data_IF_761330264751
#
_entry.id   IF_761330264751
#
_cell.length_a   1.000
_cell.length_b   1.000
_cell.length_c   1.000
_cell.angle_alpha   90.00
_cell.angle_beta   90.00
_cell.angle_gamma   90.00
#
_symmetry.space_group_name_H-M   'P 1'
#
loop_
_entity.id
_entity.type
_entity.pdbx_description
1 polymer ?
#
# COMPACT_ATOMS: atom_id res chain seq x y z
N UNK A 1 20.07 -5.32 22.52
CA UNK A 1 19.08 -5.09 21.56
C UNK A 1 17.69 -4.96 21.64
N UNK A 2 17.30 -5.90 22.45
CA UNK A 2 15.71 -5.51 22.53
C UNK A 2 15.65 -4.59 23.59
N UNK A 3 16.12 -3.91 24.94
CA UNK A 3 16.08 -3.30 25.88
C UNK A 3 16.37 -1.64 24.83
N UNK A 4 17.02 -1.34 23.92
CA UNK A 4 17.43 -0.08 23.26
C UNK A 4 15.80 0.09 22.28
N UNK A 5 15.48 -1.18 21.95
CA UNK A 5 13.89 -1.26 21.05
C UNK A 5 13.07 -0.71 21.89
N UNK A 6 13.13 -1.58 23.38
CA UNK A 6 11.61 -1.23 24.28
C UNK A 6 11.89 0.65 24.57
N UNK A 7 13.01 0.68 24.83
CA UNK A 7 13.21 2.59 25.10
C UNK A 7 12.62 3.16 24.03
N UNK A 8 13.44 2.96 22.83
CA UNK A 8 13.21 3.84 21.61
C UNK A 8 11.61 3.86 21.58
N UNK A 9 11.05 2.39 21.87
CA UNK A 9 9.59 2.71 21.08
C UNK A 9 8.93 3.41 22.50
N UNK A 10 8.90 3.59 23.79
CA UNK A 10 8.31 4.04 24.83
C UNK A 10 8.33 5.83 24.28
N UNK A 11 9.97 6.37 24.04
CA UNK A 11 10.31 7.49 23.91
C UNK A 11 9.72 7.70 22.29
N UNK A 12 9.61 7.07 21.27
CA UNK A 12 8.96 7.71 19.94
C UNK A 12 7.25 7.31 20.01
N UNK A 13 6.32 6.64 21.52
CA UNK A 13 5.20 6.65 22.02
C UNK A 13 4.76 7.55 22.65
N UNK A 14 5.58 8.21 23.40
CA UNK A 14 5.14 9.23 24.73
C UNK A 14 4.68 10.62 24.21
N UNK A 15 4.56 11.28 25.15
CA UNK A 15 3.62 12.50 24.82
C UNK A 15 4.87 13.57 24.03
N UNK A 16 4.11 14.33 23.17
CA UNK A 16 5.21 15.60 22.35
C UNK A 16 5.95 14.54 21.80
N UNK A 17 5.76 13.29 21.27
CA UNK A 17 6.66 12.87 20.17
C UNK A 17 5.72 12.35 19.13
N UNK A 18 6.59 12.61 18.13
CA UNK A 18 5.92 12.36 16.56
C UNK A 18 4.63 11.38 16.48
N UNK A 19 4.94 9.98 17.14
CA UNK A 19 3.66 8.92 17.64
C UNK A 19 3.68 8.94 18.82
N UNK A 20 2.92 9.84 19.20
CA UNK A 20 2.74 10.40 20.85
C UNK A 20 1.05 9.29 20.33
N UNK A 21 0.84 8.81 21.37
CA UNK A 21 -0.74 7.83 21.23
C UNK A 21 -1.58 8.80 22.08
N UNK A 22 -2.67 8.71 21.67
CA UNK A 22 -4.20 9.37 22.61
C UNK A 22 -5.29 8.39 21.50
N UNK A 23 -6.39 8.59 22.28
CA UNK A 23 -7.89 7.86 21.85
C UNK A 23 -8.46 9.17 21.14
N UNK A 24 -9.56 8.44 20.57
CA UNK A 24 -10.51 8.96 19.94
C UNK A 24 -11.56 8.09 19.69
N UNK A 25 -13.18 8.53 19.90
CA UNK A 25 -13.77 7.37 19.80
C UNK A 25 -14.29 7.39 18.16
N UNK A 26 -14.64 6.27 18.20
CA UNK A 26 -15.12 5.93 16.33
C UNK A 26 -16.36 5.28 16.69
N UNK A 27 -17.48 5.33 16.10
CA UNK A 27 -19.24 4.45 16.70
C UNK A 27 -19.33 4.12 17.57
N UNK A 28 -18.63 4.85 18.77
CA UNK A 28 -19.07 4.65 20.34
C UNK A 28 -18.23 3.54 21.13
N UNK A 29 -16.80 3.59 20.35
CA UNK A 29 -15.61 2.58 21.27
C UNK A 29 -14.29 3.52 20.88
N UNK A 30 -14.03 3.65 22.21
CA UNK A 30 -12.81 4.22 22.20
C UNK A 30 -11.29 3.69 21.62
N UNK A 31 -11.03 3.95 20.54
CA UNK A 31 -9.77 3.63 19.95
C UNK A 31 -8.54 4.54 19.95
N UNK A 32 -7.07 3.72 19.75
CA UNK A 32 -5.89 4.28 20.14
C UNK A 32 -5.52 4.92 18.35
N UNK A 33 -4.88 6.01 18.34
CA UNK A 33 -4.68 6.68 17.17
C UNK A 33 -3.08 7.04 17.69
N UNK A 34 -2.60 8.08 16.49
CA UNK A 34 -1.70 8.64 16.35
C UNK A 34 -1.88 10.53 16.74
N UNK A 35 -1.47 11.34 18.02
CA UNK A 35 -2.24 12.51 18.13
C UNK A 35 -1.93 13.67 16.94
N UNK A 36 -0.59 12.99 16.33
CA UNK A 36 -0.05 13.54 15.15
C UNK A 36 -0.70 13.14 13.39
N UNK A 37 -1.90 12.37 13.79
CA UNK A 37 -2.43 11.68 12.54
C UNK A 37 -2.89 12.48 11.61
N UNK A 38 -2.70 12.88 10.37
CA UNK A 38 -3.49 13.13 9.56
C UNK A 38 -4.78 12.55 9.68
N UNK A 39 -5.94 13.42 9.25
CA UNK A 39 -7.23 13.06 9.56
C UNK A 39 -8.31 12.03 8.16
N UNK A 40 -7.15 12.50 7.00
CA UNK A 40 -7.95 11.33 5.83
C UNK A 40 -6.65 11.15 5.17
N UNK A 41 -6.54 9.74 4.02
CA UNK A 41 -5.66 9.95 2.87
C UNK A 41 -5.62 11.16 1.97
N UNK A 42 -6.37 12.06 2.07
CA UNK A 42 -6.62 13.02 0.98
C UNK A 42 -4.91 14.03 1.79
N UNK A 43 -5.06 14.12 3.30
CA UNK A 43 -3.86 14.85 3.98
C UNK A 43 -2.51 14.09 3.75
N UNK A 44 -2.68 12.86 3.48
CA UNK A 44 -1.14 12.40 3.46
C UNK A 44 -1.11 12.62 1.71
N UNK A 45 -1.80 12.75 0.67
CA UNK A 45 -1.65 13.03 -0.67
C UNK A 45 -1.50 14.73 -1.37
N UNK A 46 -2.08 15.81 -0.44
CA UNK A 46 -1.88 16.99 -0.28
C UNK A 46 -0.44 17.47 0.53
N UNK A 47 -0.09 16.86 1.62
CA UNK A 47 1.18 17.12 2.25
C UNK A 47 2.48 16.40 1.35
N UNK A 48 1.97 15.23 0.34
CA UNK A 48 3.30 15.15 -0.58
C UNK A 48 3.77 16.18 -2.02
N UNK A 49 2.24 17.14 -1.77
CA UNK A 49 2.79 18.27 -3.03
C UNK A 49 4.18 18.51 -2.72
N UNK A 50 4.51 18.51 -1.51
CA UNK A 50 5.95 19.25 -1.20
C UNK A 50 6.69 18.81 -2.06
N UNK A 51 6.65 17.72 -2.29
CA UNK A 51 7.67 16.71 -2.77
C UNK A 51 7.77 16.82 -4.47
N UNK A 52 7.20 17.95 -4.98
CA UNK A 52 6.96 18.46 -6.55
C UNK A 52 7.54 17.74 -7.40
N UNK A 53 8.95 18.07 -7.09
CA UNK A 53 10.41 18.03 -8.70
C UNK A 53 10.86 16.87 -8.59
N UNK A 54 10.38 15.28 -7.22
CA UNK A 54 11.11 14.22 -7.07
C UNK A 54 9.84 13.28 -7.81
N UNK A 55 11.13 12.36 -8.72
CA UNK A 55 10.04 10.98 -9.17
C UNK A 55 9.53 10.38 -8.09
N UNK A 56 8.05 10.23 -8.36
CA UNK A 56 7.17 9.67 -7.73
C UNK A 56 6.52 7.90 -8.50
N UNK A 57 6.04 7.94 -9.63
CA UNK A 57 5.55 6.91 -10.82
C UNK A 57 6.52 6.68 -11.59
N UNK A 58 7.41 4.99 -11.79
CA UNK A 58 7.97 4.97 -12.60
C UNK A 58 6.93 3.71 -13.13
N UNK A 59 7.11 3.40 -14.82
CA UNK A 59 6.56 2.24 -15.42
C UNK A 59 7.29 2.23 -16.67
N UNK A 60 8.19 1.27 -16.83
CA UNK A 60 8.77 0.98 -17.96
C UNK A 60 9.82 2.84 -18.38
N UNK A 61 9.51 3.09 -19.24
CA UNK A 61 10.17 3.99 -19.51
C UNK A 61 9.82 5.72 -19.51
N UNK A 62 8.23 5.23 -18.71
CA UNK A 62 7.77 6.89 -18.26
C UNK A 62 7.57 6.90 -16.86
N UNK A 63 7.69 8.48 -16.80
CA UNK A 63 7.91 8.73 -15.25
C UNK A 63 6.77 10.11 -14.98
N UNK A 64 6.59 10.00 -14.02
CA UNK A 64 5.44 11.21 -13.56
C UNK A 64 6.37 11.77 -11.89
N UNK A 65 6.87 13.02 -12.52
CA UNK A 65 7.37 13.92 -10.97
C UNK A 65 6.00 13.65 -9.81
N UNK A 66 5.82 14.12 -8.85
CA UNK A 66 4.59 14.26 -7.91
C UNK A 66 3.90 15.17 -8.64
N UNK A 67 4.60 16.47 -8.80
CA UNK A 67 4.22 17.71 -9.60
C UNK A 67 3.27 17.34 -11.01
N UNK A 68 3.56 16.26 -11.71
CA UNK A 68 2.67 15.58 -12.75
C UNK A 68 1.74 14.83 -12.39
N UNK A 69 2.02 13.44 -11.38
CA UNK A 69 0.95 12.85 -10.30
C UNK A 69 -0.28 13.94 -9.92
N UNK A 70 0.08 14.83 -9.05
CA UNK A 70 -0.73 15.86 -8.55
C UNK A 70 -1.85 16.48 -9.53
N UNK A 71 -1.38 16.97 -10.70
CA UNK A 71 -1.81 17.44 -11.72
C UNK A 71 -2.92 16.56 -12.68
N UNK A 72 -2.35 15.41 -12.50
CA UNK A 72 -3.44 14.39 -13.19
C UNK A 72 -4.10 13.98 -12.51
N UNK A 73 -4.13 13.37 -10.99
CA UNK A 73 -4.82 13.50 -9.76
C UNK A 73 -6.16 14.40 -9.91
N UNK A 74 -5.46 15.77 -9.99
CA UNK A 74 -6.87 16.63 -10.05
C UNK A 74 -7.48 16.97 -11.19
N UNK A 75 -7.17 16.76 -12.45
CA UNK A 75 -7.76 16.20 -13.66
C UNK A 75 -8.87 15.32 -13.42
N UNK A 76 -8.78 14.22 -13.09
CA UNK A 76 -9.15 12.75 -12.81
C UNK A 76 -10.50 13.01 -11.76
N UNK A 77 -9.85 14.26 -10.83
CA UNK A 77 -11.19 14.16 -9.73
C UNK A 77 -12.00 15.09 -10.31
N UNK A 78 -11.64 16.18 -10.91
CA UNK A 78 -12.96 17.08 -11.21
C UNK A 78 -13.53 16.52 -12.43
N UNK A 79 -12.82 15.92 -13.39
CA UNK A 79 -13.70 15.12 -14.54
C UNK A 79 -14.83 14.05 -13.71
N UNK A 80 -14.56 13.42 -12.48
CA UNK A 80 -15.34 12.60 -11.76
C UNK A 80 -16.63 13.61 -11.42
N UNK A 81 -16.28 14.64 -10.81
CA UNK A 81 -17.43 15.53 -10.02
C UNK A 81 -18.29 15.94 -11.38
N UNK A 82 -17.60 15.93 -12.37
CA UNK A 82 -18.55 16.70 -13.36
C UNK A 82 -19.55 15.63 -13.77
N UNK A 83 -19.12 14.28 -13.42
CA UNK A 83 -19.90 13.11 -13.42
C UNK A 83 -21.19 13.02 -13.13
N UNK A 84 -20.97 14.09 -11.94
CA UNK A 84 -22.28 14.34 -10.70
C UNK A 84 -21.82 12.71 -9.72
N UNK A 85 -20.78 12.54 -9.67
CA UNK A 85 -19.96 10.91 -8.54
C UNK A 85 -19.71 12.29 -7.46
N UNK A 86 -19.86 11.95 -6.31
CA UNK A 86 -20.09 12.34 -4.80
C UNK A 86 -19.17 11.94 -3.95
N UNK A 87 -18.55 12.17 -2.54
CA UNK A 87 -18.33 11.94 -1.77
C UNK A 87 -19.13 11.16 -1.02
N UNK A 88 -18.76 9.49 -0.66
CA UNK A 88 -19.65 8.12 -0.85
C UNK A 88 -19.65 7.39 -1.62
N UNK A 89 -19.63 7.89 -2.66
CA UNK A 89 -20.49 7.19 -3.84
C UNK A 89 -18.60 5.94 -4.28
N UNK A 90 -18.77 4.89 -5.24
CA UNK A 90 -17.97 3.92 -4.99
C UNK A 90 -17.56 3.95 -6.93
N UNK A 91 -16.25 3.92 -6.80
CA UNK A 91 -15.38 3.50 -8.32
C UNK A 91 -14.60 2.31 -8.38
N UNK A 92 -15.07 1.57 -9.05
CA UNK A 92 -14.46 0.51 -9.45
C UNK A 92 -13.23 0.65 -10.49
N UNK A 93 -11.76 -0.01 -9.85
CA UNK A 93 -10.57 0.03 -10.66
C UNK A 93 -10.58 -1.47 -11.06
N UNK A 94 -10.07 -1.64 -12.26
CA UNK A 94 -10.24 -3.01 -12.72
C UNK A 94 -8.98 -3.16 -13.73
N UNK A 95 -7.87 -3.77 -13.31
CA UNK A 95 -6.40 -3.27 -13.98
C UNK A 95 -5.62 -3.58 -13.22
N UNK A 96 -4.25 -3.75 -14.48
CA UNK A 96 -2.85 -4.12 -14.01
C UNK A 96 -2.53 -3.12 -13.14
N UNK A 97 -1.00 -3.37 -12.43
CA UNK A 97 -0.31 -2.43 -12.04
C UNK A 97 0.30 -1.34 -13.08
N UNK A 98 -0.66 -0.42 -13.27
CA UNK A 98 -0.49 0.59 -14.39
C UNK A 98 -0.03 1.97 -12.94
N UNK A 99 0.58 2.86 -13.45
CA UNK A 99 0.12 4.36 -12.63
C UNK A 99 -1.01 5.00 -13.01
N UNK A 100 -2.01 4.75 -14.04
CA UNK A 100 -3.27 5.32 -13.51
C UNK A 100 -4.28 4.58 -12.61
N UNK A 101 -4.00 3.29 -11.90
CA UNK A 101 -4.31 2.76 -11.23
C UNK A 101 -4.22 3.91 -9.65
N UNK A 102 -2.60 4.04 -9.36
CA UNK A 102 -2.46 4.97 -8.36
C UNK A 102 -2.53 6.26 -8.21
N UNK A 103 -2.84 6.64 -10.28
CA UNK A 103 -3.42 8.53 -9.92
C UNK A 103 -5.02 8.62 -9.51
N UNK A 104 -5.86 7.15 -10.26
CA UNK A 104 -7.14 7.04 -9.85
C UNK A 104 -7.49 7.19 -7.92
N UNK A 105 -6.72 6.08 -7.80
CA UNK A 105 -6.65 6.03 -6.40
C UNK A 105 -6.80 6.97 -5.68
N UNK A 106 -5.79 8.16 -5.64
CA UNK A 106 -5.49 9.43 -4.87
C UNK A 106 -6.54 10.76 -5.15
N UNK A 107 -6.63 10.66 -6.63
CA UNK A 107 -8.20 11.20 -6.69
C UNK A 107 -8.93 11.14 -6.37
N UNK A 108 -9.44 9.68 -5.94
CA UNK A 108 -11.07 9.10 -5.71
C UNK A 108 -11.06 9.46 -4.18
N UNK A 109 -9.84 8.69 -3.46
CA UNK A 109 -9.50 8.75 -1.61
C UNK A 109 -9.70 10.73 -1.56
N UNK A 110 -9.19 11.45 -2.27
CA UNK A 110 -8.70 12.84 -2.17
C UNK A 110 -10.58 13.46 -1.81
N UNK A 111 -11.56 13.14 -2.81
CA UNK A 111 -12.65 13.70 -3.12
C UNK A 111 -13.57 12.97 -2.38
N UNK A 112 -13.29 12.09 -1.58
CA UNK A 112 -14.15 11.32 -0.74
C UNK A 112 -15.20 10.06 -1.37
N UNK A 113 -14.73 9.81 -2.24
CA UNK A 113 -14.98 8.39 -3.50
C UNK A 113 -14.58 7.08 -3.06
N UNK A 114 -14.90 6.01 -2.76
CA UNK A 114 -14.90 5.45 -2.53
C UNK A 114 -14.21 4.21 -3.45
N UNK A 115 -12.89 3.63 -3.17
CA UNK A 115 -12.21 2.65 -4.53
C UNK A 115 -12.89 1.70 -4.53
N UNK A 116 -13.08 0.84 -5.15
CA UNK A 116 -13.13 -0.74 -5.02
C UNK A 116 -12.14 -1.58 -6.03
N UNK A 117 -11.41 -2.02 -5.19
CA UNK A 117 -10.26 -2.63 -6.04
C UNK A 117 -10.98 -4.23 -6.59
N UNK A 118 -10.70 -4.27 -7.65
CA UNK A 118 -11.75 -5.05 -8.38
C UNK A 118 -10.36 -6.16 -8.72
N UNK A 119 -10.13 -7.60 -8.40
CA UNK A 119 -9.38 -8.29 -8.97
C UNK A 119 -9.55 -8.51 -10.54
N UNK A 120 -8.05 -8.05 -11.09
CA UNK A 120 -7.63 -8.26 -12.43
C UNK A 120 -7.67 -9.79 -12.89
N UNK A 121 -7.80 -10.67 -12.25
CA UNK A 121 -8.16 -11.82 -12.93
C UNK A 121 -9.37 -12.64 -13.06
N UNK A 122 -9.96 -11.69 -12.21
CA UNK A 122 -11.66 -12.19 -12.02
C UNK A 122 -11.76 -12.13 -13.63
N UNK A 123 -12.74 -13.27 -13.46
CA UNK A 123 -13.80 -14.11 -15.00
C UNK A 123 -15.10 -13.30 -15.09
N UNK A 124 -15.66 -13.35 -15.80
CA UNK A 124 -17.00 -12.45 -16.15
C UNK A 124 -18.20 -12.89 -14.68
N UNK A 125 -18.25 -14.04 -14.52
CA UNK A 125 -19.03 -13.97 -13.73
C UNK A 125 -18.66 -13.79 -12.09
N UNK A 126 -17.11 -13.56 -11.63
CA UNK A 126 -16.78 -12.85 -10.36
C UNK A 126 -16.87 -11.24 -10.57
N UNK A 127 -16.71 -10.86 -11.54
CA UNK A 127 -16.76 -9.74 -11.67
C UNK A 127 -18.49 -9.13 -11.89
N UNK A 128 -19.52 -10.10 -12.78
CA UNK A 128 -20.64 -9.78 -12.04
C UNK A 128 -21.04 -9.75 -10.57
N UNK A 129 -20.88 -10.57 -10.00
CA UNK A 129 -20.53 -10.89 -8.52
C UNK A 129 -20.14 -9.07 -7.92
N UNK A 130 -18.65 -8.90 -7.92
CA UNK A 130 -18.49 -7.61 -7.74
C UNK A 130 -19.01 -6.18 -7.67
N UNK A 131 -19.21 -6.26 -9.13
CA UNK A 131 -19.84 -5.02 -9.36
C UNK A 131 -21.64 -4.97 -8.78
N UNK A 132 -22.35 -6.39 -8.68
CA UNK A 132 -23.69 -6.24 -8.31
C UNK A 132 -23.81 -5.71 -6.53
N UNK A 133 -22.57 -6.42 -5.96
CA UNK A 133 -22.15 -6.47 -4.44
C UNK A 133 -21.32 -4.91 -3.94
N UNK A 134 -20.76 -4.42 -4.72
CA UNK A 134 -19.71 -2.86 -4.44
C UNK A 134 -20.90 -1.67 -5.31
N UNK A 135 -21.60 -2.27 -6.18
CA UNK A 135 -22.58 -1.38 -7.10
C UNK A 135 -22.07 0.39 -7.41
N UNK A 136 -20.63 0.05 -7.88
CA UNK A 136 -19.96 1.19 -8.26
C UNK A 136 -21.12 2.31 -9.40
N UNK A 137 -21.11 3.28 -9.35
CA UNK A 137 -21.19 4.82 -10.31
C UNK A 137 -19.86 4.46 -11.85
N UNK A 138 -18.68 4.03 -11.60
CA UNK A 138 -17.99 4.64 -12.55
C UNK A 138 -17.07 2.68 -12.23
N UNK A 139 -16.82 2.48 -13.72
CA UNK A 139 -15.46 1.30 -13.36
C UNK A 139 -14.45 1.76 -14.96
N UNK A 140 -13.27 2.07 -14.06
CA UNK A 140 -12.09 2.06 -15.04
C UNK A 140 -11.23 0.89 -15.51
N UNK A 141 -11.10 0.34 -16.42
CA UNK A 141 -10.73 -0.84 -16.97
C UNK A 141 -9.30 -0.38 -17.61
N UNK A 142 -8.35 -1.51 -18.20
CA UNK A 142 -7.76 -1.61 -19.12
C UNK A 142 -8.44 -2.84 -20.18
N UNK A 143 -7.62 -2.66 -21.22
CA UNK A 143 -8.01 -3.15 -22.59
C UNK A 143 -8.86 -5.10 -22.45
N UNK A 144 -8.02 -5.55 -21.45
CA UNK A 144 -7.87 -7.20 -21.67
C UNK A 144 -9.43 -7.20 -20.27
N UNK A 145 -9.61 -6.19 -19.33
CA UNK A 145 -10.65 -6.31 -18.55
C UNK A 145 -12.12 -5.54 -19.34
N UNK A 146 -11.79 -4.92 -20.04
CA UNK A 146 -12.88 -4.23 -20.70
C UNK A 146 -13.88 -5.36 -21.70
N UNK A 147 -12.90 -6.22 -22.11
CA UNK A 147 -13.00 -7.96 -22.45
C UNK A 147 -13.70 -8.83 -21.74
N UNK A 148 -13.59 -8.64 -20.55
CA UNK A 148 -14.02 -9.85 -19.21
C UNK A 148 -15.46 -8.81 -19.06
N UNK A 149 -15.63 -7.47 -18.93
CA UNK A 149 -16.94 -6.81 -18.58
C UNK A 149 -17.90 -6.72 -19.75
N UNK A 150 -17.18 -6.92 -21.13
CA UNK A 150 -18.75 -7.09 -22.28
C UNK A 150 -19.84 -7.50 -22.48
N UNK A 151 -19.70 -9.24 -21.59
CA UNK A 151 -21.10 -8.90 -21.66
C UNK A 151 -21.38 -8.80 -20.59
N UNK A 152 -21.11 -8.15 -20.10
CA UNK A 152 -22.24 -7.56 -18.66
C UNK A 152 -23.18 -6.09 -19.04
N UNK A 153 -22.03 -5.60 -20.17
CA UNK A 153 -22.50 -4.22 -20.71
C UNK A 153 -23.89 -3.85 -20.90
N UNK A 154 -24.75 -4.50 -21.20
CA UNK A 154 -25.98 -4.92 -21.07
C UNK A 154 -26.78 -4.36 -19.53
N UNK A 155 -26.34 -5.10 -18.94
CA UNK A 155 -26.90 -5.36 -17.50
C UNK A 155 -26.59 -4.06 -16.43
N UNK A 156 -25.42 -3.67 -16.55
CA UNK A 156 -25.15 -2.54 -16.23
C UNK A 156 -24.69 -1.50 -16.86
N UNK A 157 -25.73 -0.98 -17.83
CA UNK A 157 -25.53 0.26 -18.54
C UNK A 157 -25.45 1.43 -18.17
N UNK A 158 -26.53 1.48 -16.63
CA UNK A 158 -25.83 2.86 -15.49
C UNK A 158 -24.46 3.40 -15.47
N UNK A 159 -23.72 2.30 -15.62
CA UNK A 159 -22.15 2.29 -15.03
C UNK A 159 -21.30 3.02 -15.99
N UNK A 160 -20.79 3.68 -15.76
CA UNK A 160 -19.89 4.72 -16.82
C UNK A 160 -18.54 4.19 -16.76
N UNK A 161 -17.89 4.09 -18.39
CA UNK A 161 -16.67 3.56 -18.14
C UNK A 161 -15.32 4.16 -18.71
N UNK A 162 -14.52 4.11 -18.39
CA UNK A 162 -13.37 4.61 -18.73
C UNK A 162 -12.07 3.57 -19.03
N UNK A 163 -11.57 3.93 -20.33
CA UNK A 163 -10.72 3.44 -20.33
C UNK A 163 -9.47 3.69 -20.05
N UNK A 164 -8.22 2.59 -19.06
CA UNK A 164 -6.80 2.91 -19.86
C UNK A 164 -5.91 1.83 -20.43
N UNK A 165 -4.94 3.05 -21.16
CA UNK A 165 -4.25 2.13 -22.30
C UNK A 165 -4.59 1.17 -23.24
N UNK A 166 -6.32 2.01 -23.65
CA UNK A 166 -6.59 1.67 -25.16
C UNK A 166 -5.68 1.43 -25.86
N UNK A 167 -5.45 0.69 -27.21
CA UNK A 167 -4.80 0.92 -28.51
C UNK A 167 -5.56 1.87 -29.03
N UNK A 168 -7.44 1.50 -28.93
CA UNK A 168 -8.01 2.78 -30.34
C UNK A 168 -9.30 2.61 -29.32
N UNK A 169 -9.77 3.95 -29.47
CA UNK A 169 -11.16 4.51 -29.05
C UNK A 169 -12.37 3.01 -28.87
N UNK A 170 -13.00 3.12 -27.76
CA UNK A 170 -14.07 1.88 -28.36
C UNK A 170 -15.23 3.10 -27.66
N UNK A 171 -16.45 2.69 -28.41
CA UNK A 171 -18.05 3.72 -28.06
C UNK A 171 -18.23 3.41 -27.06
N UNK A 172 -18.51 4.45 -26.15
CA UNK A 172 -19.24 4.28 -25.02
C UNK A 172 -18.21 4.09 -23.74
N UNK A 173 -16.55 4.44 -23.99
CA UNK A 173 -16.39 4.38 -23.04
C UNK A 173 -15.22 5.81 -22.96
N UNK A 174 -15.19 6.29 -22.17
CA UNK A 174 -13.92 7.50 -22.14
C UNK A 174 -12.73 6.94 -22.18
N UNK A 175 -11.79 7.70 -22.85
CA UNK A 175 -10.72 7.50 -23.05
C UNK A 175 -9.77 8.75 -21.65
N UNK A 176 -8.76 7.79 -21.15
CA UNK A 176 -8.24 8.42 -19.89
C UNK A 176 -7.34 9.70 -20.34
N UNK A 177 -6.75 9.70 -21.30
CA UNK A 177 -6.11 10.39 -21.40
C UNK A 177 -7.10 12.16 -22.21
N UNK A 178 -8.13 11.55 -22.17
CA UNK A 178 -9.19 12.62 -22.51
C UNK A 178 -9.36 13.63 -21.34
N UNK A 179 -9.91 12.88 -20.51
CA UNK A 179 -9.66 13.12 -18.60
C UNK A 179 -8.51 13.86 -18.34
N UNK A 180 -7.55 13.38 -18.43
CA UNK A 180 -6.24 14.49 -18.23
C UNK A 180 -5.70 15.52 -18.88
N UNK A 181 -6.49 15.64 -19.85
CA UNK A 181 -6.77 17.04 -20.49
C UNK A 181 -7.75 18.14 -19.66
N UNK A 182 -8.55 17.64 -18.91
CA UNK A 182 -9.61 18.24 -18.11
C UNK A 182 -8.47 19.44 -17.13
N UNK A 183 -7.66 19.32 -16.80
CA UNK A 183 -6.79 20.21 -15.97
C UNK A 183 -7.83 20.33 -14.01
N UNK A 184 -7.40 21.58 -13.94
CA UNK A 184 -7.56 22.19 -12.45
C UNK A 184 -6.70 22.04 -11.50
N UNK A 185 -6.98 22.51 -10.28
CA UNK A 185 -6.42 21.67 -8.69
C UNK A 185 -7.48 20.82 -8.54
N UNK A 186 -7.11 20.60 -7.48
CA UNK A 186 -7.27 19.18 -6.99
C UNK A 186 -8.58 19.91 -6.03
N UNK A 187 -9.85 19.14 -6.38
CA UNK A 187 -11.29 20.04 -5.41
C UNK A 187 -11.11 19.87 -3.93
N UNK A 188 -11.61 21.23 -3.60
CA UNK A 188 -11.83 21.14 -2.01
C UNK A 188 -12.78 20.55 -1.30
N UNK A 189 -12.72 19.12 -0.77
CA UNK A 189 -14.10 18.31 -0.45
C UNK A 189 -13.35 18.02 1.23
N UNK A 190 -14.28 18.37 2.10
CA UNK A 190 -13.99 17.60 3.42
C UNK A 190 -14.28 15.97 3.21
N UNK A 191 -12.75 15.19 3.53
CA UNK A 191 -13.23 13.75 4.03
C UNK A 191 -13.46 13.03 5.18
N UNK A 192 -14.36 12.76 5.43
CA UNK A 192 -14.40 12.16 7.18
C UNK A 192 -13.53 11.24 7.45
N UNK A 193 -12.72 11.28 8.42
CA UNK A 193 -11.74 9.85 8.83
C UNK A 193 -12.35 8.80 8.75
N UNK A 194 -13.80 8.76 9.07
CA UNK A 194 -14.52 7.29 9.19
C UNK A 194 -15.09 6.68 8.20
N UNK A 195 -15.40 7.57 7.13
CA UNK A 195 -15.99 7.36 5.83
C UNK A 195 -14.81 6.35 4.90
N UNK A 196 -15.18 5.63 3.94
CA UNK A 196 -14.64 4.13 3.25
C UNK A 196 -13.78 4.84 2.37
N UNK A 197 -12.42 4.42 2.44
CA UNK A 197 -11.84 4.79 1.29
C UNK A 197 -11.32 4.01 0.55
N UNK A 198 -11.81 2.42 0.70
CA UNK A 198 -11.74 1.94 -0.28
C UNK A 198 -12.29 0.65 0.12
N UNK A 199 -12.89 -0.62 -0.67
CA UNK A 199 -13.11 -1.96 -0.82
C UNK A 199 -12.09 -3.05 -1.36
N UNK A 200 -11.67 -3.52 -0.62
CA UNK A 200 -10.87 -4.45 -1.07
C UNK A 200 -11.45 -5.98 -0.89
N UNK A 201 -11.42 -7.19 -1.94
CA UNK A 201 -12.04 -8.18 -1.61
C UNK A 201 -11.67 -9.64 -1.55
N UNK A 202 -11.50 -9.93 -0.17
CA UNK A 202 -10.95 -11.12 0.22
C UNK A 202 -11.56 -12.72 -0.64
N UNK A 203 -10.53 -13.87 -0.28
CA UNK A 203 -11.33 -14.86 -0.65
C UNK A 203 -12.88 -15.63 0.25
N UNK A 204 -12.70 -14.81 1.26
CA UNK A 204 -13.68 -15.40 2.03
C UNK A 204 -13.13 -16.90 2.80
N UNK A 205 -13.48 -17.61 3.82
CA UNK A 205 -14.13 -18.63 4.01
C UNK A 205 -14.94 -19.50 3.24
N UNK A 206 -15.84 -18.98 2.64
CA UNK A 206 -17.49 -19.94 2.25
C UNK A 206 -17.58 -19.67 0.82
N UNK A 207 -16.47 -19.29 0.00
CA UNK A 207 -16.52 -19.76 -1.12
C UNK A 207 -16.45 -18.40 -2.11
N UNK A 208 -17.36 -17.41 -1.44
CA UNK A 208 -17.75 -16.17 -2.54
C UNK A 208 -16.60 -15.25 -1.62
N UNK A 209 -15.73 -14.26 -2.32
CA UNK A 209 -15.05 -13.11 -2.00
C UNK A 209 -16.15 -12.12 -1.38
N UNK A 210 -15.60 -11.51 -0.71
CA UNK A 210 -15.93 -10.64 0.40
C UNK A 210 -15.38 -9.13 0.84
N UNK A 211 -15.95 -7.81 0.37
CA UNK A 211 -15.72 -7.07 0.23
C UNK A 211 -15.11 -6.55 1.79
N UNK A 212 -13.83 -5.79 1.75
CA UNK A 212 -13.46 -5.61 3.24
C UNK A 212 -13.64 -4.08 2.88
N UNK A 213 -14.23 -3.49 3.84
CA UNK A 213 -14.14 -2.08 3.54
C UNK A 213 -13.62 -1.28 4.80
N UNK A 214 -12.36 -0.56 4.02
CA UNK A 214 -11.76 0.32 4.67
C UNK A 214 -11.51 1.59 4.75
N UNK A 215 -11.74 2.55 5.97
CA UNK A 215 -11.72 3.26 6.10
C UNK A 215 -10.59 4.72 6.10
N UNK A 216 -10.61 5.73 5.72
CA UNK A 216 -9.95 6.66 5.64
C UNK A 216 -8.66 6.62 6.86
N UNK A 217 -9.31 6.96 8.41
CA UNK A 217 -8.82 7.02 8.80
C UNK A 217 -7.93 5.37 9.35
N UNK A 218 -8.55 3.81 9.18
CA UNK A 218 -7.68 2.74 9.47
C UNK A 218 -6.84 2.75 7.96
N UNK A 219 -6.65 3.71 6.98
CA UNK A 219 -5.69 3.80 5.92
C UNK A 219 -4.37 4.35 6.91
N UNK A 220 -4.72 5.26 6.75
CA UNK A 220 -4.09 6.53 7.27
C UNK A 220 -3.13 6.13 8.87
N UNK A 221 -3.64 5.20 9.80
CA UNK A 221 -3.10 4.55 10.79
C UNK A 221 -2.03 4.00 10.09
N UNK A 222 -2.59 2.72 9.31
CA UNK A 222 -1.46 1.87 8.60
C UNK A 222 -0.12 2.45 8.27
N UNK A 223 -0.46 3.42 7.46
CA UNK A 223 0.68 4.41 6.93
C UNK A 223 2.09 4.83 7.87
N UNK A 224 0.95 5.18 9.07
CA UNK A 224 1.91 5.91 10.81
C UNK A 224 2.82 4.41 11.32
N UNK A 225 1.72 3.58 11.05
CA UNK A 225 2.18 2.05 11.95
C UNK A 225 3.63 1.52 11.01
N UNK A 226 3.45 1.48 10.01
CA UNK A 226 4.43 1.50 9.20
C UNK A 226 5.79 2.37 9.28
N UNK A 227 5.47 3.59 9.03
CA UNK A 227 6.49 4.58 9.61
C UNK A 227 7.48 4.17 10.68
N UNK A 228 5.81 4.21 11.54
CA UNK A 228 6.88 3.67 13.32
C UNK A 228 7.92 3.00 13.09
N UNK A 229 7.34 1.92 12.49
CA UNK A 229 7.99 0.55 12.75
C UNK A 229 9.12 0.29 11.87
N UNK A 230 9.57 1.55 11.00
CA UNK A 230 10.17 1.50 10.59
C UNK A 230 11.67 2.69 11.09
N UNK A 231 11.23 2.94 11.71
CA UNK A 231 11.93 4.73 12.36
C UNK A 231 12.53 3.62 13.94
N UNK A 232 11.39 3.18 14.00
CA UNK A 232 12.08 2.13 16.05
C UNK A 232 13.05 1.29 15.87
N UNK A 233 12.96 0.48 15.10
CA UNK A 233 13.79 -0.11 14.34
C UNK A 233 15.44 0.11 13.87
N UNK A 234 15.52 1.34 13.05
CA UNK A 234 16.43 2.12 12.49
C UNK A 234 17.03 2.67 14.20
N UNK A 235 16.40 3.30 14.66
CA UNK A 235 16.66 4.28 15.92
C UNK A 235 17.30 3.11 17.17
N UNK A 236 16.64 2.16 17.31
CA UNK A 236 17.52 1.08 18.48
C UNK A 236 18.24 0.07 17.81
N UNK A 237 18.80 0.12 16.52
CA UNK A 237 19.87 -0.55 15.80
C UNK A 237 20.73 0.44 16.03
N UNK A 238 20.92 2.00 15.59
CA UNK A 238 21.94 2.86 15.52
C UNK A 238 22.02 3.02 17.08
N UNK A 239 21.28 3.25 17.85
CA UNK A 239 21.43 3.26 19.63
C UNK A 239 22.54 2.39 19.97
N UNK A 240 21.89 0.63 19.59
CA UNK A 240 22.72 0.03 20.10
C UNK A 240 24.33 -0.35 19.57
N UNK A 241 24.81 0.77 18.40
CA UNK A 241 25.84 0.80 17.86
C UNK A 241 26.21 2.11 17.62
N UNK A 242 25.71 2.56 18.76
CA UNK A 242 26.28 4.13 19.03
C UNK A 242 26.43 4.96 17.65
N UNK A 243 25.46 4.88 16.73
CA UNK A 243 25.01 5.63 16.21
C UNK A 243 24.10 6.58 15.90
N UNK A 244 23.71 6.72 16.91
CA UNK A 244 21.97 7.28 16.46
C UNK A 244 21.79 8.78 16.25
N UNK A 245 23.19 9.41 17.29
CA UNK A 245 23.29 11.22 16.45
C UNK A 245 23.88 10.84 15.09
N UNK A 246 24.37 10.32 14.53
CA UNK A 246 24.48 9.94 12.67
C UNK A 246 23.23 10.08 11.97
N UNK A 247 21.72 9.61 12.51
CA UNK A 247 20.88 9.42 11.58
C UNK A 247 20.30 10.57 11.15
N UNK A 248 19.49 11.23 9.73
CA UNK A 248 18.90 11.88 9.47
C UNK A 248 17.68 12.64 10.32
N UNK A 249 17.38 13.31 10.43
CA UNK A 249 16.16 13.70 10.94
C UNK A 249 15.06 13.37 10.25
N UNK A 250 13.76 13.23 10.70
CA UNK A 250 12.57 12.36 10.14
C UNK A 250 12.14 12.80 8.90
N UNK A 251 12.31 12.51 7.81
CA UNK A 251 12.10 12.80 6.41
C UNK A 251 13.42 13.56 5.67
N UNK A 252 14.16 13.74 5.97
CA UNK A 252 15.68 14.00 5.68
C UNK A 252 16.45 13.00 4.71
N UNK A 253 16.18 11.28 5.40
CA UNK A 253 16.70 10.49 4.78
C UNK A 253 17.21 10.45 3.24
N UNK A 254 17.56 9.29 2.85
CA UNK A 254 17.88 9.09 1.73
C UNK A 254 16.20 8.50 0.76
N UNK A 255 15.74 8.42 -0.60
CA UNK A 255 14.84 8.70 -0.90
C UNK A 255 14.28 7.23 -0.67
N UNK A 256 13.07 6.64 -0.23
CA UNK A 256 12.91 5.10 -0.53
C UNK A 256 12.63 5.04 -2.25
N UNK A 257 13.06 3.83 -2.78
CA UNK A 257 12.06 3.33 -4.13
C UNK A 257 12.43 1.94 -4.11
N UNK A 258 10.83 1.59 -4.14
CA UNK A 258 10.03 0.84 -3.50
C UNK A 258 9.53 0.55 -5.30
N UNK A 259 9.61 -0.87 -5.37
CA UNK A 259 9.20 -2.02 -6.78
C UNK A 259 7.68 -2.38 -6.15
N UNK A 260 6.70 -2.32 -6.95
CA UNK A 260 5.31 -2.98 -6.76
C UNK A 260 5.21 -4.37 -7.16
N UNK A 261 5.27 -5.13 -6.47
CA UNK A 261 5.46 -6.94 -7.24
C UNK A 261 3.87 -7.36 -6.96
N UNK A 262 3.15 -6.64 -5.98
CA UNK A 262 1.89 -7.39 -5.78
C UNK A 262 0.77 -6.78 -5.95
N UNK A 263 -0.08 -7.34 -6.55
CA UNK A 263 -1.52 -6.37 -7.56
C UNK A 263 -2.09 -5.17 -6.57
N UNK A 264 -2.27 -3.75 -6.66
CA UNK A 264 -2.42 -2.68 -6.45
C UNK A 264 -3.85 -3.40 -5.54
N UNK A 265 -4.86 -4.14 -6.50
CA UNK A 265 -6.25 -4.27 -5.52
C UNK A 265 -5.86 -4.79 -4.46
N UNK A 266 -5.28 -5.06 -3.85
CA UNK A 266 -4.80 -6.07 -2.38
C UNK A 266 -3.92 -4.72 -1.77
N UNK A 267 -4.28 -4.83 -0.35
CA UNK A 267 -3.62 -3.87 1.31
C UNK A 267 -2.52 -4.15 1.06
N UNK A 268 -1.25 -5.41 0.45
CA UNK A 268 0.05 -5.13 0.68
C UNK A 268 0.75 -4.32 -0.41
N UNK A 269 0.03 -4.17 -1.89
CA UNK A 269 0.68 -3.02 -2.72
C UNK A 269 -0.04 -1.76 -2.27
N UNK A 270 -0.98 -1.67 -2.34
CA UNK A 270 -2.04 -0.29 -2.34
C UNK A 270 -1.52 0.11 -0.96
N UNK A 271 -1.55 -0.16 0.37
CA UNK A 271 -1.50 0.19 1.74
C UNK A 271 -0.23 0.36 2.77
N UNK A 272 0.38 -0.78 2.35
CA UNK A 272 1.74 -1.35 2.68
C UNK A 272 2.99 -0.88 2.04
N UNK A 273 2.68 -0.47 0.89
CA UNK A 273 3.73 -0.37 -0.37
C UNK A 273 3.57 1.21 -0.76
N UNK A 274 2.90 1.51 -1.75
CA UNK A 274 2.76 2.60 -2.50
C UNK A 274 2.16 4.08 -1.59
N UNK A 275 1.19 3.93 -0.23
CA UNK A 275 0.86 4.60 0.66
C UNK A 275 1.75 5.15 1.14
N UNK A 276 2.62 3.89 1.99
CA UNK A 276 3.75 4.60 3.15
C UNK A 276 5.03 5.68 1.89
N UNK A 277 5.12 5.28 1.01
CA UNK A 277 6.28 5.75 0.15
C UNK A 277 5.97 7.44 -0.35
N UNK A 278 4.16 7.01 -0.71
CA UNK A 278 3.64 8.66 -0.75
C UNK A 278 4.23 9.59 0.18
N UNK A 279 3.59 9.01 1.06
CA UNK A 279 3.89 10.12 2.56
C UNK A 279 5.70 10.61 2.38
N UNK A 280 6.29 9.88 2.30
CA UNK A 280 7.71 10.17 2.41
C UNK A 280 8.63 10.54 1.15
N UNK A 281 7.48 10.98 0.44
CA UNK A 281 8.28 11.18 -1.48
C UNK A 281 9.24 10.35 -1.85
N UNK A 282 8.78 9.26 -1.36
CA UNK A 282 9.21 8.09 -2.24
C UNK A 282 8.56 7.47 -3.74
N UNK A 283 10.01 6.98 -4.55
CA UNK A 283 9.57 6.15 -5.90
C UNK A 283 8.70 5.31 -5.87
N UNK A 284 7.94 5.20 -6.50
CA UNK A 284 6.74 3.75 -6.80
C UNK A 284 7.07 3.62 -7.78
N UNK A 285 7.76 2.22 -8.32
CA UNK A 285 7.80 1.45 -9.75
C UNK A 285 6.67 0.56 -9.62
N UNK A 286 6.22 0.10 -10.98
CA UNK A 286 5.26 -0.71 -11.49
C UNK A 286 5.84 -1.57 -12.09
N UNK A 287 5.49 -2.48 -12.06
CA UNK A 287 5.49 -3.78 -12.40
C UNK A 287 3.81 -4.30 -13.09
N UNK A 288 3.81 -5.06 -14.65
CA UNK A 288 2.61 -5.02 -15.04
C UNK A 288 2.10 -7.26 -14.45
N UNK A 289 3.43 -7.57 -14.43
CA UNK A 289 3.37 -8.75 -13.35
C UNK A 289 4.56 -9.20 -13.29
N UNK A 290 4.61 -9.95 -12.12
CA UNK A 290 5.67 -10.15 -11.54
C UNK A 290 6.65 -11.43 -12.50
N UNK A 291 7.95 -11.08 -12.61
CA UNK A 291 9.27 -11.82 -13.00
C UNK A 291 10.48 -11.32 -12.19
N UNK A 292 10.85 -12.23 -12.05
CA UNK A 292 12.05 -12.39 -10.95
C UNK A 292 13.49 -11.77 -11.75
N UNK A 293 13.36 -12.33 -13.42
CA UNK A 293 14.57 -11.59 -14.27
C UNK A 293 14.23 -10.10 -14.37
N UNK A 294 12.82 -9.92 -14.66
CA UNK A 294 12.96 -8.41 -14.81
C UNK A 294 12.74 -7.23 -13.35
N UNK A 295 12.78 -8.11 -12.75
CA UNK A 295 12.52 -7.21 -11.19
C UNK A 295 14.60 -7.22 -10.89
N UNK A 296 15.29 -8.27 -11.18
CA UNK A 296 16.25 -7.80 -10.82
C UNK A 296 17.35 -6.36 -12.03
N UNK A 297 16.50 -6.59 -13.22
CA UNK A 297 16.83 -5.10 -13.76
C UNK A 297 16.33 -4.15 -13.45
N UNK A 298 15.38 -3.92 -13.27
CA UNK A 298 14.44 -2.91 -12.39
C UNK A 298 15.53 -1.90 -10.86
N UNK A 299 15.64 -3.36 -10.08
CA UNK A 299 16.06 -3.00 -8.78
C UNK A 299 18.10 -2.59 -9.21
N UNK A 300 18.67 -2.98 -10.23
CA UNK A 300 19.59 -2.61 -10.85
C UNK A 300 19.80 -0.73 -11.11
N UNK A 301 18.75 -0.62 -11.97
CA UNK A 301 18.24 0.40 -13.03
C UNK A 301 17.95 1.24 -11.74
N UNK A 302 17.04 1.39 -11.19
CA UNK A 302 16.59 2.43 -10.44
C UNK A 302 16.93 2.29 -8.91
N UNK A 303 18.10 1.04 -8.69
CA UNK A 303 18.34 0.99 -7.28
C UNK A 303 17.53 1.50 -6.47
N UNK A 304 16.57 0.23 -6.42
CA UNK A 304 15.41 0.16 -5.29
C UNK A 304 15.76 -0.24 -4.39
N UNK A 305 15.54 0.21 -3.35
CA UNK A 305 15.97 0.02 -1.87
C UNK A 305 14.93 -1.25 -0.56
N UNK A 306 13.98 -1.02 -1.21
CA UNK A 306 12.95 -1.93 -0.49
C UNK A 306 12.12 -2.84 -1.12
N UNK A 307 12.06 -4.14 -1.49
CA UNK A 307 11.19 -5.08 -2.28
C UNK A 307 10.16 -5.49 -0.74
N UNK A 308 8.50 -5.42 -1.18
CA UNK A 308 7.89 -5.98 -0.13
C UNK A 308 6.90 -6.93 -0.91
N UNK A 309 7.00 -8.60 -0.82
CA UNK A 309 5.95 -9.20 -1.70
C UNK A 309 5.42 -10.36 -0.91
N UNK A 310 5.11 -11.47 -1.61
CA UNK A 310 5.41 -12.97 -0.78
C UNK A 310 6.11 -13.51 -0.64
N UNK A 311 6.36 -14.64 0.24
CA UNK A 311 8.00 -15.28 0.39
C UNK A 311 8.70 -15.93 -1.06
N UNK A 312 7.76 -16.86 -1.79
CA UNK A 312 8.17 -17.20 -3.29
C UNK A 312 9.17 -16.40 -4.05
N UNK A 313 8.66 -14.25 -3.91
CA UNK A 313 9.10 -13.32 -4.90
C UNK A 313 10.80 -13.11 -4.37
N UNK A 314 10.71 -13.47 -3.03
CA UNK A 314 12.06 -13.47 -2.35
C UNK A 314 12.65 -14.25 -2.55
N UNK A 315 12.14 -15.64 -2.64
CA UNK A 315 13.36 -16.92 -3.09
C UNK A 315 13.55 -16.94 -4.58
N UNK A 316 12.80 -16.45 -5.39
CA UNK A 316 12.74 -16.16 -6.88
C UNK A 316 14.11 -15.48 -7.20
N UNK A 317 13.89 -13.88 -6.45
CA UNK A 317 14.78 -13.21 -6.73
C UNK A 317 16.60 -13.26 -6.19
N UNK A 318 16.64 -13.81 -4.96
CA UNK A 318 18.10 -14.32 -4.60
C UNK A 318 18.81 -15.95 -5.00
N UNK A 319 17.75 -16.77 -5.58
CA UNK A 319 17.63 -17.71 -6.26
C UNK A 319 18.20 -17.67 -7.62
N UNK A 320 17.52 -16.43 -8.26
CA UNK A 320 17.81 -16.44 -10.10
C UNK A 320 19.03 -16.90 -10.52
N UNK A 321 19.38 -17.57 -11.79
CA UNK A 321 20.54 -17.83 -12.21
C UNK A 321 21.53 -16.19 -12.70
N UNK A 322 20.60 -15.48 -12.64
CA UNK A 322 21.90 -14.01 -13.03
C UNK A 322 21.48 -13.18 -11.95
N UNK A 323 21.29 -13.22 -10.89
CA UNK A 323 21.04 -12.76 -9.10
C UNK A 323 22.36 -11.78 -9.82
N UNK A 324 23.39 -12.47 -9.55
CA UNK A 324 25.31 -11.75 -9.41
C UNK A 324 25.63 -10.84 -11.05
N UNK A 325 24.34 -11.03 -11.81
CA UNK A 325 25.01 -10.24 -13.28
C UNK A 325 24.41 -8.38 -12.83
N UNK A 326 23.78 -8.34 -11.68
CA UNK A 326 22.81 -7.41 -11.13
C UNK A 326 23.51 -6.61 -10.26
N UNK A 327 23.68 -5.43 -9.95
CA UNK A 327 23.78 -4.36 -8.45
C UNK A 327 22.40 -4.82 -7.83
N UNK A 328 22.17 -5.55 -6.65
CA UNK A 328 21.61 -5.33 -5.63
C UNK A 328 21.79 -4.49 -4.44
N UNK A 329 23.45 -3.64 -4.01
CA UNK A 329 23.43 -3.02 -3.26
C UNK A 329 22.59 -2.51 -2.38
N UNK A 330 22.05 -1.73 -3.44
CA UNK A 330 20.91 -0.41 -2.83
C UNK A 330 19.39 -1.08 -1.74
N UNK A 331 19.23 -3.07 -2.05
CA UNK A 331 18.48 -3.25 -1.92
C UNK A 331 18.74 -3.64 -0.20
N UNK A 332 17.65 -2.60 1.03
CA UNK A 332 17.99 -2.26 2.73
C UNK A 332 17.14 -3.33 2.91
N UNK A 333 16.07 -4.05 2.44
CA UNK A 333 14.96 -4.69 3.21
C UNK A 333 14.33 -5.92 1.94
N UNK A 334 14.22 -6.63 2.07
CA UNK A 334 13.67 -8.15 1.17
C UNK A 334 12.54 -8.63 2.11
N UNK A 335 11.40 -8.71 1.54
CA UNK A 335 10.64 -9.83 2.04
C UNK A 335 9.26 -9.42 2.37
N UNK A 336 8.19 -9.22 3.03
CA UNK A 336 6.85 -8.76 2.91
C UNK A 336 6.09 -9.22 3.81
N UNK A 337 4.98 -9.72 3.49
CA UNK A 337 3.53 -10.27 4.34
C UNK A 337 2.92 -11.45 3.33
N UNK A 338 1.58 -11.29 3.54
CA UNK A 338 0.73 -12.67 3.10
C UNK A 338 0.81 -13.80 3.60
N UNK A 339 2.23 -14.25 3.52
CA UNK A 339 2.48 -15.76 4.23
C UNK A 339 4.05 -15.34 5.43
N UNK A 340 4.26 -16.70 5.70
CA UNK A 340 5.14 -16.41 6.68
C UNK A 340 6.41 -16.82 6.16
N UNK A 341 7.25 -15.95 5.83
CA UNK A 341 8.87 -16.30 5.87
C UNK A 341 9.65 -17.23 6.08
N UNK A 342 9.76 -18.24 5.65
CA UNK A 342 10.53 -19.35 6.31
C UNK A 342 12.06 -19.37 6.93
N UNK A 343 11.95 -19.63 8.06
CA UNK A 343 13.46 -19.20 8.73
C UNK A 343 14.86 -19.37 8.02
N UNK A 344 14.75 -20.01 6.74
CA UNK A 344 16.64 -20.75 5.87
C UNK A 344 15.86 -20.02 4.53
N UNK A 345 15.02 -19.36 4.75
CA UNK A 345 15.18 -18.24 3.72
C UNK A 345 15.30 -16.48 4.20
N UNK A 346 15.02 -16.42 5.42
CA UNK A 346 15.67 -15.34 6.41
C UNK A 346 17.15 -15.13 6.50
N UNK A 347 17.68 -16.65 6.30
CA UNK A 347 19.44 -16.21 6.65
C UNK A 347 20.07 -16.02 5.35
N UNK A 348 18.98 -16.60 4.09
CA UNK A 348 19.42 -16.81 2.97
C UNK A 348 19.57 -15.25 2.22
N UNK A 349 18.58 -14.78 2.53
CA UNK A 349 18.53 -13.15 2.38
C UNK A 349 19.60 -12.59 3.25
N UNK A 350 20.21 -12.66 3.76
CA UNK A 350 20.79 -12.17 4.85
C UNK A 350 22.24 -12.40 4.13
N UNK A 351 22.55 -13.41 3.62
CA UNK A 351 23.47 -14.46 2.73
C UNK A 351 23.89 -13.32 1.80
N UNK A 352 22.73 -13.94 0.56
CA UNK A 352 22.66 -13.12 -0.54
C UNK A 352 22.71 -11.37 -0.69
N UNK A 353 22.38 -10.59 0.06
CA UNK A 353 21.80 -8.88 0.20
C UNK A 353 23.41 -8.67 0.99
N UNK A 354 24.17 -7.55 0.47
CA UNK A 354 25.32 -6.91 0.98
C UNK A 354 24.96 -5.89 2.01
N UNK A 355 23.95 -5.06 1.31
CA UNK A 355 23.37 -4.15 2.51
C UNK A 355 22.16 -4.44 3.31
N UNK A 356 21.17 -5.59 2.82
CA UNK A 356 20.01 -5.56 3.19
C UNK A 356 19.96 -6.59 3.82
N UNK A 357 18.31 -6.83 4.58
CA UNK A 357 18.16 -8.15 5.75
C UNK A 357 16.52 -8.27 5.00
N UNK A 358 16.21 -9.43 6.31
CA UNK A 358 14.77 -10.03 6.10
C UNK A 358 14.01 -8.70 6.82
N UNK A 359 13.17 -8.74 6.03
CA UNK A 359 11.61 -7.98 6.89
C UNK A 359 10.61 -9.00 6.64
N UNK A 360 9.62 -8.74 7.56
CA UNK A 360 8.00 -9.62 7.67
C UNK A 360 7.19 -8.51 8.46
N UNK A 361 6.07 -8.69 7.85
CA UNK A 361 4.69 -8.31 8.39
C UNK A 361 3.51 -9.20 8.44
N UNK A 362 2.93 -9.30 9.47
CA UNK A 362 1.39 -9.65 10.12
C UNK A 362 0.33 -8.61 9.50
N UNK A 363 -0.50 -9.30 9.14
CA UNK A 363 -1.83 -8.01 8.63
C UNK A 363 -2.97 -8.84 8.19
N UNK A 364 -4.05 -8.27 8.01
CA UNK A 364 -4.86 -8.57 7.30
C UNK A 364 -5.52 -7.23 6.22
N UNK A 365 -6.39 -7.51 4.93
CA UNK A 365 -6.95 -7.03 4.47
C UNK A 365 -8.41 -5.98 5.52
N UNK A 366 -8.96 -6.70 6.33
CA UNK A 366 -9.66 -5.71 7.53
C UNK A 366 -8.94 -5.32 8.65
N UNK A 367 -7.59 -4.82 8.71
CA UNK A 367 -7.01 -4.59 9.81
C UNK A 367 -6.09 -3.05 8.45
N UNK A 368 -6.46 -2.83 7.85
CA UNK A 368 -6.23 -1.84 6.76
C UNK A 368 -4.38 -2.30 5.88
N UNK A 369 -4.45 -3.76 6.73
CA UNK A 369 -2.51 -3.49 6.34
C UNK A 369 -2.13 -4.40 7.66
N UNK A 370 -1.13 -4.13 8.19
CA UNK A 370 -0.08 -4.57 9.08
C UNK A 370 -0.74 -4.62 10.53
N UNK A 371 -0.65 -5.41 11.09
CA UNK A 371 -1.12 -5.91 12.75
C UNK A 371 0.36 -5.72 13.27
N UNK A 372 1.64 -6.35 13.20
CA UNK A 372 2.53 -6.45 13.69
C UNK A 372 3.30 -6.61 12.35
N UNK A 373 4.88 -6.28 13.16
CA UNK A 373 6.30 -6.82 12.02
C UNK A 373 7.53 -6.89 12.38
N UNK A 374 8.28 -6.82 11.98
CA UNK A 374 9.60 -7.38 12.51
C UNK A 374 10.63 -7.30 11.06
N UNK A 375 12.00 -6.85 11.24
CA UNK A 375 12.57 -6.37 10.40
C UNK A 375 14.48 -6.41 10.86
N UNK A 376 15.61 -6.74 10.15
CA UNK A 376 16.98 -6.59 10.28
C UNK A 376 16.96 -7.04 11.44
N UNK A 377 18.35 -6.94 12.00
CA UNK A 377 18.77 -7.93 13.55
C UNK A 377 17.66 -8.61 14.20
N UNK A 378 16.53 -8.12 14.08
CA UNK A 378 15.64 -8.49 15.49
C UNK A 378 14.87 -9.55 14.35
N UNK A 379 15.10 -9.80 12.99
CA UNK A 379 14.14 -10.76 12.21
C UNK A 379 15.26 -11.87 12.39
N UNK A 380 16.55 -11.87 11.94
CA UNK A 380 17.74 -12.50 12.20
C UNK A 380 17.58 -13.46 13.45
N UNK A 381 17.49 -12.75 14.70
CA UNK A 381 17.36 -13.57 15.84
C UNK A 381 16.44 -13.90 16.21
N UNK A 382 14.89 -13.87 15.62
CA UNK A 382 13.84 -14.87 15.76
C UNK A 382 12.75 -15.23 14.76
N UNK A 383 13.59 -15.54 13.85
CA UNK A 383 13.17 -15.83 12.41
C UNK A 383 11.47 -16.41 12.46
N UNK A 384 11.22 -16.64 13.55
CA UNK A 384 9.34 -17.70 13.78
C UNK A 384 8.58 -16.90 13.98
N UNK A 385 9.52 -15.32 14.68
CA UNK A 385 8.28 -14.24 15.25
C UNK A 385 7.64 -13.33 13.90
N UNK A 386 6.40 -13.33 14.22
CA UNK A 386 5.79 -11.58 12.81
C UNK A 386 6.24 -10.69 13.97
N UNK A 387 6.80 -10.18 15.01
CA UNK A 387 7.18 -9.05 15.48
C UNK A 387 6.36 -8.51 16.38
N UNK A 388 6.67 -7.60 17.00
CA UNK A 388 5.44 -7.00 17.99
C UNK A 388 3.95 -6.23 17.27
N UNK A 389 3.02 -6.51 18.09
CA UNK A 389 1.92 -6.01 17.41
C UNK A 389 2.04 -3.79 17.49
N UNK A 390 1.93 -3.08 16.23
CA UNK A 390 1.86 -1.76 16.19
C UNK A 390 1.24 -1.14 17.30
N UNK A 391 1.81 0.13 17.35
CA UNK A 391 0.98 1.09 18.71
C UNK A 391 -0.32 0.96 18.92
N UNK A 392 -1.17 1.41 17.57
CA UNK A 392 -2.20 1.44 17.40
C UNK A 392 -3.22 0.05 17.56
N UNK A 393 -3.11 -1.37 17.82
CA UNK A 393 -3.75 -2.19 17.47
C UNK A 393 -3.17 -3.03 19.10
N UNK A 394 -4.10 -3.88 19.43
CA UNK A 394 -4.04 -4.62 20.15
C UNK A 394 -4.34 -5.78 19.97
N UNK A 395 -3.60 -7.02 20.66
CA UNK A 395 -3.41 -8.78 20.38
C UNK A 395 -3.31 -9.40 21.08
N UNK A 396 -4.53 -10.27 21.13
CA UNK A 396 -4.49 -11.69 22.08
C UNK A 396 -4.72 -12.67 21.85
N UNK A 397 -4.22 -13.76 22.20
CA UNK A 397 -4.58 -15.19 22.41
C UNK A 397 -5.52 -16.14 23.10
N UNK A 398 -6.51 -16.45 22.14
CA UNK A 398 -7.72 -16.91 22.51
C UNK A 398 -7.67 -18.49 22.75
N UNK A 399 -8.22 -18.91 23.34
CA UNK A 399 -8.59 -20.38 23.07
C UNK A 399 -9.59 -21.14 22.19
N UNK A 400 -10.41 -22.02 21.72
CA UNK A 400 -11.43 -22.13 21.10
C UNK A 400 -12.82 -21.76 21.65
N UNK A 401 -12.80 -21.72 23.18
CA UNK A 401 -13.91 -21.04 23.29
C UNK A 401 -14.20 -19.68 23.73
N UNK A 402 -12.94 -18.79 23.46
CA UNK A 402 -13.07 -17.25 23.14
C UNK A 402 -12.36 -17.13 24.02
N UNK A 403 -12.26 -17.16 25.28
CA UNK A 403 -11.04 -17.29 26.74
C UNK A 403 -9.67 -16.92 26.38
N UNK A 404 -9.46 -15.60 26.69
CA UNK A 404 -8.05 -15.16 27.31
C UNK A 404 -6.98 -16.29 26.94
N UNK A 405 -5.90 -16.67 26.74
CA UNK A 405 -4.93 -17.84 27.24
C UNK A 405 -3.90 -16.80 27.81
N UNK A 406 -3.22 -17.14 28.49
CA UNK A 406 -1.90 -16.50 29.26
C UNK A 406 -0.75 -16.93 28.70
N UNK A 407 0.07 -15.86 28.58
CA UNK A 407 1.51 -16.21 27.20
C UNK A 407 2.27 -17.38 27.62
N UNK A 408 2.66 -17.77 26.61
CA UNK A 408 3.19 -18.91 26.15
C UNK A 408 2.00 -20.28 26.62
N UNK A 409 0.80 -20.30 26.91
CA UNK A 409 -0.16 -21.31 26.29
C UNK A 409 -0.45 -21.12 25.06
N UNK A 410 -0.89 -22.75 24.69
CA UNK A 410 -1.24 -23.00 23.28
C UNK A 410 -2.64 -24.00 23.00
#
# INVERSE_FOLDING_TARGET
>A
MYEELRQVWAEMTGPDSLFAITETEVRGENLKTYAMAPNSLRDIWMLAAGFADREYLVYEEEVWTYADAHAEAASIANWVQSQGIVSGDRVALSMRNYPEWSLWYWAMVSIGVTVVGVNAWWVTDELDYGLHDSAPKLLVVDEERLAVFEPLRKKYADIKLVGVRFSKPVEGVTAHNDIKAVGGTMPEVAVDPDSDACIFYTSGTTGRPKGAQLTQRGCVLNVMNIAFMNLVVTRALARKNGTEDSLPAPGAGPVTVTLVTTPLFHVTANNCVMQPATLTGGKVIHMYKWDAGEALKIIDKHKVTGLSGVPVMSREIIGHPDFHKYDTSSLTALGGGGAQLQPDLVGKIGEALKNGKAATGYGMTETCGIISAVSQDYFIDRPFSAGPAVPTLEAKCIDSSGNEVAQGEI
#
